data_IF_902955679091
#
_entry.id   IF_902955679091
#
_cell.length_a   1.000
_cell.length_b   1.000
_cell.length_c   1.000
_cell.angle_alpha   90.00
_cell.angle_beta   90.00
_cell.angle_gamma   90.00
#
_symmetry.space_group_name_H-M   'P 1'
#
loop_
_entity.id
_entity.type
_entity.pdbx_description
1 polymer ?
#
# COMPACT_ATOMS: atom_id res chain seq x y z
N UNK A 1 -47.38 -18.48 -46.45
CA UNK A 1 -46.10 -17.99 -47.38
C UNK A 1 -45.57 -16.99 -47.34
N UNK A 2 -46.37 -16.00 -46.92
CA UNK A 2 -46.29 -14.35 -46.95
C UNK A 2 -45.41 -13.87 -45.60
N UNK A 3 -45.79 -14.13 -44.49
CA UNK A 3 -45.68 -13.67 -43.54
C UNK A 3 -43.92 -13.90 -43.32
N UNK A 4 -43.58 -15.14 -43.49
CA UNK A 4 -42.27 -14.95 -43.24
C UNK A 4 -41.34 -15.03 -44.03
N UNK A 5 -41.48 -14.58 -45.84
CA UNK A 5 -41.05 -13.25 -46.87
C UNK A 5 -40.68 -11.65 -46.08
N UNK A 6 -42.20 -11.30 -45.44
CA UNK A 6 -42.28 -10.26 -45.12
C UNK A 6 -41.32 -9.67 -43.58
N UNK A 7 -41.08 -10.90 -42.62
CA UNK A 7 -40.13 -11.30 -41.73
C UNK A 7 -38.74 -10.90 -42.06
N UNK A 8 -38.46 -11.70 -42.96
CA UNK A 8 -36.81 -11.45 -43.34
C UNK A 8 -36.95 -10.32 -44.35
N UNK A 9 -37.55 -9.34 -44.79
CA UNK A 9 -37.66 -8.55 -45.61
C UNK A 9 -37.61 -7.25 -44.69
N UNK A 10 -38.23 -7.02 -43.43
CA UNK A 10 -37.94 -6.30 -42.13
C UNK A 10 -36.66 -6.25 -41.46
N UNK A 11 -35.98 -7.47 -42.06
CA UNK A 11 -34.38 -7.64 -41.08
C UNK A 11 -34.77 -7.80 -39.81
N UNK A 12 -35.73 -8.39 -39.01
CA UNK A 12 -36.08 -8.72 -37.84
C UNK A 12 -35.46 -9.88 -37.07
N UNK A 13 -35.09 -10.97 -37.61
CA UNK A 13 -34.57 -11.75 -37.52
C UNK A 13 -33.42 -11.34 -36.97
N UNK A 14 -32.58 -10.82 -38.42
CA UNK A 14 -30.55 -10.45 -37.93
C UNK A 14 -30.81 -9.34 -36.59
N UNK A 15 -32.00 -8.60 -36.42
CA UNK A 15 -31.54 -7.42 -34.86
C UNK A 15 -31.71 -8.93 -34.22
N UNK A 16 -32.76 -9.38 -33.97
CA UNK A 16 -32.27 -10.65 -32.62
C UNK A 16 -31.04 -11.53 -32.62
N UNK A 17 -30.87 -11.60 -33.96
CA UNK A 17 -29.54 -12.43 -33.84
C UNK A 17 -28.18 -11.55 -33.51
N UNK A 18 -28.35 -10.14 -33.89
CA UNK A 18 -27.13 -9.34 -33.07
C UNK A 18 -27.41 -8.96 -31.66
N UNK A 19 -28.55 -8.57 -31.79
CA UNK A 19 -29.06 -8.48 -29.85
C UNK A 19 -28.80 -9.68 -28.95
N UNK A 20 -29.11 -11.06 -29.47
CA UNK A 20 -28.29 -12.07 -29.14
C UNK A 20 -27.29 -12.38 -29.04
N UNK A 21 -26.37 -11.79 -30.18
CA UNK A 21 -25.01 -12.03 -29.74
C UNK A 21 -24.06 -11.14 -29.25
N UNK A 22 -24.57 -9.73 -28.80
CA UNK A 22 -24.11 -9.31 -28.01
C UNK A 22 -24.41 -9.51 -26.46
N UNK A 23 -25.42 -10.31 -26.03
CA UNK A 23 -26.24 -11.12 -24.82
C UNK A 23 -25.38 -11.43 -24.40
N UNK A 24 -24.89 -12.55 -25.63
CA UNK A 24 -23.82 -13.37 -25.42
C UNK A 24 -22.03 -13.05 -24.84
N UNK A 25 -21.98 -11.81 -25.88
CA UNK A 25 -20.57 -11.15 -25.39
C UNK A 25 -20.73 -10.89 -24.10
N UNK A 26 -22.17 -9.88 -23.66
CA UNK A 26 -21.99 -9.29 -22.42
C UNK A 26 -21.87 -10.15 -21.10
N UNK A 27 -22.81 -11.17 -21.60
CA UNK A 27 -22.30 -12.66 -20.16
C UNK A 27 -20.88 -13.25 -20.28
N UNK A 28 -20.06 -13.36 -21.43
CA UNK A 28 -19.19 -13.88 -21.20
C UNK A 28 -17.83 -12.88 -20.86
N UNK A 29 -17.98 -11.66 -20.79
CA UNK A 29 -17.39 -10.40 -20.25
C UNK A 29 -17.69 -10.62 -18.64
N UNK A 30 -19.23 -10.71 -18.34
CA UNK A 30 -19.53 -10.46 -17.14
C UNK A 30 -18.94 -11.59 -16.10
N UNK A 31 -18.91 -12.82 -16.71
CA UNK A 31 -18.26 -14.55 -16.55
C UNK A 31 -16.90 -14.16 -15.77
N UNK A 32 -15.85 -13.35 -17.37
CA UNK A 32 -14.51 -13.35 -16.94
C UNK A 32 -14.20 -12.28 -15.84
N UNK A 33 -14.95 -11.13 -15.87
CA UNK A 33 -14.75 -10.45 -14.42
C UNK A 33 -14.97 -11.21 -13.15
N UNK A 34 -16.28 -12.47 -13.33
CA UNK A 34 -16.42 -12.82 -11.90
C UNK A 34 -15.25 -13.72 -10.94
N UNK A 35 -14.93 -14.77 -12.86
CA UNK A 35 -13.43 -15.65 -12.67
C UNK A 35 -12.43 -15.05 -12.30
N UNK A 36 -12.41 -13.64 -12.55
CA UNK A 36 -11.24 -12.64 -12.15
C UNK A 36 -10.87 -12.37 -10.48
N UNK A 37 -12.50 -11.96 -10.33
CA UNK A 37 -12.64 -11.34 -8.92
C UNK A 37 -12.34 -12.89 -7.83
N UNK A 38 -13.42 -13.87 -8.51
CA UNK A 38 -13.16 -14.94 -7.49
C UNK A 38 -12.01 -15.48 -6.74
N UNK A 39 -11.07 -15.76 -7.88
CA UNK A 39 -10.08 -15.71 -8.15
C UNK A 39 -8.65 -14.95 -7.56
N UNK A 40 -8.80 -13.75 -8.08
CA UNK A 40 -8.14 -12.32 -7.31
C UNK A 40 -8.06 -11.69 -5.91
N UNK A 41 -9.64 -12.08 -5.39
CA UNK A 41 -10.00 -11.42 -3.96
C UNK A 41 -9.07 -12.06 -2.77
N UNK A 42 -8.89 -13.39 -2.63
CA UNK A 42 -8.47 -14.38 -1.93
C UNK A 42 -7.08 -13.85 -1.24
N UNK A 43 -6.33 -13.03 -2.60
CA UNK A 43 -4.35 -12.86 -2.48
C UNK A 43 -4.93 -11.17 -1.81
N UNK A 44 -5.67 -10.22 -1.83
CA UNK A 44 -5.91 -8.98 -0.82
C UNK A 44 -5.78 -8.92 0.66
N UNK A 45 -6.62 -10.51 1.26
CA UNK A 45 -6.57 -10.46 2.20
C UNK A 45 -5.71 -11.23 3.34
N UNK A 46 -5.25 -10.75 3.81
CA UNK A 46 -3.98 -11.43 4.82
C UNK A 46 -4.78 -12.43 4.86
N UNK A 47 -3.81 -14.26 5.81
CA UNK A 47 -4.25 -15.16 5.81
C UNK A 47 -4.21 -15.25 7.49
N UNK A 48 -4.56 -16.11 8.14
CA UNK A 48 -4.23 -16.38 9.73
C UNK A 48 -2.79 -16.70 9.72
N UNK A 49 -1.99 -16.04 11.09
CA UNK A 49 -0.89 -16.21 11.10
C UNK A 49 -1.01 -17.00 12.00
N UNK A 50 0.18 -18.08 11.93
CA UNK A 50 0.23 -19.37 12.25
C UNK A 50 1.69 -19.12 12.92
N UNK A 51 1.70 -19.91 14.18
CA UNK A 51 3.53 -20.04 15.02
C UNK A 51 3.42 -21.71 14.97
N UNK A 52 4.74 -21.53 14.11
CA UNK A 52 5.30 -23.45 14.28
C UNK A 52 6.46 -23.10 15.13
N UNK A 53 6.51 -24.50 16.02
CA UNK A 53 7.40 -24.52 16.78
C UNK A 53 8.32 -25.70 15.73
N UNK A 54 9.63 -25.60 15.33
CA UNK A 54 10.32 -26.94 15.06
C UNK A 54 10.65 -28.13 16.09
N UNK A 55 11.21 -28.80 15.36
CA UNK A 55 11.73 -29.81 16.26
C UNK A 55 12.99 -29.67 16.90
N UNK A 56 13.93 -28.41 16.28
CA UNK A 56 15.23 -28.33 17.02
C UNK A 56 15.05 -26.75 17.88
N UNK A 57 13.77 -26.48 18.07
CA UNK A 57 13.18 -25.46 19.13
C UNK A 57 12.95 -24.35 18.36
N UNK A 58 13.25 -23.87 17.17
CA UNK A 58 13.10 -23.11 16.73
C UNK A 58 11.67 -22.32 16.36
N UNK A 59 11.50 -21.19 16.58
CA UNK A 59 9.83 -20.87 16.68
C UNK A 59 9.51 -19.29 15.31
N UNK A 60 8.90 -20.04 14.70
CA UNK A 60 8.57 -19.51 13.33
C UNK A 60 7.03 -18.77 13.58
N UNK A 61 6.93 -17.26 12.88
CA UNK A 61 5.59 -16.74 12.56
C UNK A 61 5.43 -16.18 11.12
N UNK A 62 4.49 -16.91 10.91
CA UNK A 62 3.95 -16.35 9.32
C UNK A 62 2.57 -17.26 8.88
N UNK A 63 2.25 -16.63 7.67
CA UNK A 63 1.57 -16.82 7.21
C UNK A 63 1.35 -18.22 6.00
N UNK A 64 0.60 -19.75 5.77
CA UNK A 64 0.80 -20.13 4.97
C UNK A 64 0.00 -20.59 3.77
N UNK A 65 1.26 -20.17 2.52
CA UNK A 65 1.15 -19.70 1.14
C UNK A 65 0.98 -20.98 0.59
N UNK A 66 1.79 -22.04 1.09
CA UNK A 66 1.91 -22.98 -0.14
C UNK A 66 2.01 -24.41 0.76
N UNK A 67 1.80 -25.39 0.16
CA UNK A 67 1.98 -26.93 0.50
C UNK A 67 2.40 -27.65 -0.38
N UNK A 68 3.47 -28.53 -0.81
CA UNK A 68 3.36 -28.96 -1.67
C UNK A 68 4.19 -30.50 -0.95
N UNK A 69 3.67 -31.46 -2.03
CA UNK A 69 4.22 -32.92 -1.52
C UNK A 69 5.63 -33.06 -1.86
N UNK A 70 6.47 -33.85 -1.45
CA UNK A 70 7.72 -33.74 -2.07
C UNK A 70 8.15 -35.23 -2.67
N UNK A 71 8.55 -35.04 -4.17
CA UNK A 71 8.44 -36.01 -4.97
C UNK A 71 9.62 -37.37 -4.87
N UNK A 72 9.34 -38.25 -4.15
CA UNK A 72 10.25 -39.09 -3.89
C UNK A 72 10.09 -40.75 -4.91
N UNK A 73 10.45 -40.50 -6.01
CA UNK A 73 9.91 -41.57 -7.38
C UNK A 73 10.71 -42.82 -7.12
N UNK A 74 9.77 -44.00 -6.74
CA UNK A 74 10.27 -45.49 -7.14
C UNK A 74 10.73 -46.02 -5.03
N UNK A 75 9.91 -45.01 -4.45
CA UNK A 75 9.95 -45.25 -2.95
C UNK A 75 7.99 -45.32 -2.93
N UNK A 76 8.29 -46.07 -2.03
CA UNK A 76 7.01 -47.00 -1.01
C UNK A 76 6.20 -44.99 -0.58
N UNK A 77 6.83 -44.29 -0.64
CA UNK A 77 6.76 -43.24 0.36
C UNK A 77 6.67 -41.51 -1.00
N UNK A 78 6.06 -42.12 -1.98
CA UNK A 78 6.15 -40.69 -3.11
C UNK A 78 4.99 -40.36 -2.75
N UNK A 79 5.04 -39.13 -2.60
CA UNK A 79 4.66 -37.88 -2.30
C UNK A 79 3.82 -37.81 -0.75
N UNK A 80 4.29 -38.99 0.35
CA UNK A 80 3.83 -38.80 1.45
C UNK A 80 4.12 -37.58 2.13
N UNK A 81 5.35 -36.85 1.81
CA UNK A 81 5.87 -36.04 2.63
C UNK A 81 5.49 -34.81 1.92
N UNK A 82 5.20 -33.77 2.72
CA UNK A 82 5.15 -32.43 2.49
C UNK A 82 5.84 -31.60 2.72
N UNK A 83 6.47 -30.35 2.31
CA UNK A 83 7.05 -29.23 2.06
C UNK A 83 5.84 -27.81 2.70
N UNK A 84 5.87 -26.99 3.35
CA UNK A 84 5.52 -26.13 3.50
C UNK A 84 5.71 -24.65 3.44
N UNK A 85 5.21 -23.72 3.02
CA UNK A 85 6.03 -22.89 2.80
C UNK A 85 5.59 -21.43 3.46
N UNK A 86 6.08 -20.98 4.35
CA UNK A 86 5.72 -19.91 5.31
C UNK A 86 6.02 -18.39 4.92
N UNK A 87 5.21 -17.47 5.07
CA UNK A 87 5.48 -16.26 4.74
C UNK A 87 5.78 -15.44 5.64
N UNK A 88 7.19 -15.28 5.95
CA UNK A 88 7.50 -14.84 7.60
C UNK A 88 7.80 -13.41 7.80
N UNK A 89 7.33 -12.68 6.57
CA UNK A 89 8.08 -11.02 6.72
C UNK A 89 8.93 -11.17 7.11
N UNK A 90 8.39 -9.75 7.67
CA UNK A 90 10.02 -9.12 8.72
C UNK A 90 11.19 -8.80 8.25
N UNK A 91 11.44 -8.26 6.46
CA UNK A 91 12.34 -8.49 5.71
C UNK A 91 13.86 -7.92 5.56
N UNK A 92 13.49 -6.79 6.98
CA UNK A 92 14.53 -5.78 7.51
C UNK A 92 15.13 -6.53 8.57
N UNK A 93 14.14 -7.39 9.39
CA UNK A 93 15.06 -8.73 10.36
C UNK A 93 15.80 -9.73 10.20
N UNK A 94 14.52 -10.48 9.44
CA UNK A 94 15.12 -11.79 9.10
C UNK A 94 15.62 -12.23 7.24
N UNK A 95 16.09 -10.98 6.89
CA UNK A 95 16.29 -10.62 5.29
C UNK A 95 15.40 -12.07 4.42
N UNK A 96 14.70 -12.69 4.36
CA UNK A 96 13.72 -13.39 3.93
C UNK A 96 12.19 -13.35 4.33
N UNK A 97 11.37 -13.03 3.21
CA UNK A 97 10.31 -12.90 3.08
C UNK A 97 9.53 -14.32 3.32
N UNK A 98 10.12 -15.44 2.87
CA UNK A 98 9.67 -16.73 2.62
C UNK A 98 10.38 -17.77 2.85
N UNK A 99 10.02 -19.20 3.77
CA UNK A 99 10.86 -19.93 4.09
C UNK A 99 9.77 -21.33 3.53
N UNK A 100 10.59 -22.01 3.43
CA UNK A 100 10.60 -23.56 2.97
C UNK A 100 10.88 -24.61 3.96
N UNK A 101 9.84 -25.66 4.11
CA UNK A 101 10.59 -26.18 5.78
C UNK A 101 9.58 -27.30 5.47
N UNK A 102 10.28 -28.61 5.74
CA UNK A 102 9.65 -29.89 6.10
C UNK A 102 8.25 -30.34 7.18
N UNK A 103 7.33 -30.33 6.69
CA UNK A 103 6.12 -30.53 7.58
C UNK A 103 6.45 -31.54 8.88
N UNK A 104 7.22 -32.61 8.55
CA UNK A 104 7.37 -33.09 9.77
C UNK A 104 8.78 -32.73 10.93
N UNK A 105 8.95 -32.06 10.28
CA UNK A 105 9.93 -31.07 11.00
C UNK A 105 9.45 -30.32 12.37
N UNK A 106 7.61 -29.87 11.70
CA UNK A 106 6.86 -28.81 12.90
C UNK A 106 6.57 -29.79 14.16
N UNK A 107 7.00 -29.59 14.96
CA UNK A 107 6.61 -30.25 16.41
C UNK A 107 5.44 -29.67 16.93
N UNK A 108 4.75 -28.32 17.00
CA UNK A 108 4.12 -28.08 17.09
C UNK A 108 3.84 -26.75 16.43
N UNK A 109 2.00 -26.63 15.91
CA UNK A 109 1.06 -25.39 15.40
C UNK A 109 0.29 -24.63 16.43
N UNK A 110 0.39 -23.54 16.09
CA UNK A 110 -0.66 -22.57 17.21
C UNK A 110 -1.34 -21.74 15.90
N UNK A 111 -2.29 -20.85 16.31
CA UNK A 111 -2.89 -19.91 15.85
C UNK A 111 -3.03 -18.68 16.91
N UNK A 112 -1.94 -18.11 17.81
CA UNK A 112 -2.47 -16.93 18.46
C UNK A 112 -2.50 -15.66 18.41
N UNK A 113 -3.80 -15.43 19.16
CA UNK A 113 -5.10 -14.17 19.17
C UNK A 113 -4.00 -13.60 19.32
N UNK A 114 -2.82 -13.22 19.82
CA UNK A 114 -2.39 -11.76 20.00
C UNK A 114 -1.07 -11.53 18.79
N UNK A 115 -0.86 -12.63 17.62
CA UNK A 115 -0.54 -12.25 16.65
C UNK A 115 -1.21 -10.98 16.13
N UNK A 116 -0.16 -10.42 15.31
CA UNK A 116 -0.69 -9.25 14.12
C UNK A 116 0.67 -9.46 12.96
N UNK A 117 -0.67 -9.07 11.72
CA UNK A 117 -0.10 -8.88 10.39
C UNK A 117 -0.63 -7.32 10.21
N UNK A 118 1.02 -6.44 10.27
CA UNK A 118 0.95 -5.24 10.06
C UNK A 118 1.95 -5.24 8.92
N UNK A 119 1.06 -4.52 7.69
CA UNK A 119 1.03 -4.18 6.05
C UNK A 119 1.61 -2.87 6.21
N UNK A 120 3.16 -3.10 5.83
CA UNK A 120 4.05 -1.80 5.97
C UNK A 120 4.26 -1.04 4.30
N UNK A 121 4.19 0.22 3.93
CA UNK A 121 4.50 0.49 2.85
C UNK A 121 6.45 0.16 2.77
N UNK A 122 7.20 -0.10 3.28
CA UNK A 122 8.46 -0.75 3.44
C UNK A 122 8.43 -1.74 3.85
N UNK A 123 9.74 -2.53 3.11
CA UNK A 123 10.19 -3.90 3.67
C UNK A 123 9.13 -5.04 3.36
N UNK A 124 8.02 -4.95 2.79
CA UNK A 124 6.86 -5.97 3.37
C UNK A 124 5.75 -6.11 4.42
N UNK A 125 5.34 -6.81 5.36
CA UNK A 125 5.20 -6.51 6.41
C UNK A 125 5.43 -7.17 7.67
N UNK A 126 5.13 -6.39 8.95
CA UNK A 126 5.57 -7.26 10.07
C UNK A 126 4.88 -8.06 10.42
N UNK A 127 5.45 -9.78 11.06
CA UNK A 127 4.20 -10.50 11.69
C UNK A 127 5.50 -10.69 12.95
N UNK A 128 4.04 -10.60 13.94
CA UNK A 128 5.31 -10.75 14.95
C UNK A 128 3.46 -10.35 16.72
N UNK A 129 4.04 -10.02 17.67
CA UNK A 129 3.42 -9.55 19.00
C UNK A 129 3.18 -7.83 19.21
N UNK A 130 2.25 -7.10 19.37
CA UNK A 130 2.44 -6.27 19.76
C UNK A 130 2.72 -5.88 21.31
N UNK A 131 3.81 -5.19 21.32
CA UNK A 131 3.95 -4.93 22.78
C UNK A 131 4.15 -3.71 23.60
N UNK A 132 4.13 -3.00 22.99
CA UNK A 132 3.95 -1.41 23.54
C UNK A 132 3.45 -0.42 22.64
N UNK A 133 2.73 0.74 23.02
CA UNK A 133 2.38 1.46 22.12
C UNK A 133 3.05 3.19 23.02
N UNK A 134 3.62 3.99 22.59
CA UNK A 134 4.45 4.95 23.24
C UNK A 134 3.67 6.01 22.71
N UNK A 135 3.60 7.47 23.08
CA UNK A 135 3.45 8.71 22.46
C UNK A 135 4.11 9.49 23.05
N UNK A 136 5.54 9.61 21.69
CA UNK A 136 7.11 10.27 22.13
C UNK A 136 7.38 9.50 23.62
N UNK A 137 8.00 9.80 25.27
CA UNK A 137 8.65 9.37 26.12
C UNK A 137 7.31 8.61 26.62
N UNK A 138 5.99 9.02 26.28
CA UNK A 138 5.05 8.45 27.26
C UNK A 138 4.49 7.22 27.05
N UNK A 139 4.32 5.87 27.89
CA UNK A 139 3.82 4.84 27.38
C UNK A 139 2.25 5.10 27.16
N UNK A 140 1.82 4.49 26.58
CA UNK A 140 0.46 4.64 26.46
C UNK A 140 -0.45 3.62 27.15
N UNK A 141 0.46 2.28 26.73
CA UNK A 141 -0.13 1.11 26.76
C UNK A 141 1.25 0.21 26.42
N UNK A 142 0.96 -0.83 27.74
CA UNK A 142 1.78 -2.27 27.86
C UNK A 142 1.35 -3.44 27.22
N UNK A 143 1.71 -4.62 27.13
CA UNK A 143 1.19 -6.01 26.85
C UNK A 143 0.07 -5.91 25.65
N UNK A 144 0.00 -7.18 24.81
CA UNK A 144 -0.49 -7.79 23.10
C UNK A 144 -2.01 -6.95 23.99
N UNK A 145 -2.41 -7.33 24.68
CA UNK A 145 -4.14 -7.16 24.52
C UNK A 145 -4.95 -5.53 24.83
N UNK A 146 -3.74 -4.41 25.43
CA UNK A 146 -3.85 -3.20 25.77
C UNK A 146 -3.85 -2.56 24.76
N UNK A 147 -2.36 -3.07 23.71
CA UNK A 147 -1.87 -2.55 22.77
C UNK A 147 -2.66 -2.74 21.66
N UNK A 148 -3.14 -4.11 21.61
CA UNK A 148 -4.07 -4.38 20.27
C UNK A 148 -5.83 -3.67 20.58
N UNK A 149 -5.84 -3.16 21.87
CA UNK A 149 -7.07 -2.15 21.90
C UNK A 149 -7.57 -0.67 21.70
N UNK A 150 -5.96 -0.83 21.92
CA UNK A 150 -5.76 1.09 21.60
C UNK A 150 -5.04 0.98 20.51
N UNK A 151 -5.01 0.29 19.46
CA UNK A 151 -4.57 0.33 18.16
C UNK A 151 -5.66 0.80 17.03
N UNK A 152 -6.69 0.89 17.38
CA UNK A 152 -7.95 1.17 16.20
C UNK A 152 -8.33 2.61 16.29
N UNK A 153 -7.93 3.52 17.55
CA UNK A 153 -8.10 4.57 17.64
C UNK A 153 -6.62 5.59 17.40
N UNK A 154 -5.79 4.84 17.13
CA UNK A 154 -4.41 5.30 16.65
C UNK A 154 -4.09 5.23 14.98
N UNK A 155 -4.88 3.98 14.65
CA UNK A 155 -4.89 4.06 13.01
C UNK A 155 -5.70 4.50 12.50
N UNK A 156 -6.95 5.73 13.29
CA UNK A 156 -7.93 6.05 12.44
C UNK A 156 -7.09 7.64 12.73
N UNK A 157 -6.21 7.73 13.98
CA UNK A 157 -5.85 9.43 13.53
C UNK A 157 -4.82 9.39 12.58
N UNK A 158 -3.71 8.68 12.51
CA UNK A 158 -2.75 8.38 11.64
C UNK A 158 -3.24 8.41 10.49
N UNK A 159 -4.86 7.54 10.07
CA UNK A 159 -5.29 8.14 8.75
C UNK A 159 -5.46 9.30 8.44
N UNK A 160 -6.39 10.14 9.43
CA UNK A 160 -6.74 11.82 9.31
C UNK A 160 -5.07 12.36 8.78
N UNK A 161 -4.12 12.51 10.27
CA UNK A 161 -3.13 13.03 9.75
C UNK A 161 -2.02 12.77 8.69
N UNK A 162 -2.39 11.34 7.71
CA UNK A 162 -2.17 11.23 6.23
C UNK A 162 -2.37 12.10 5.48
N UNK A 163 -3.81 12.21 5.76
CA UNK A 163 -4.60 12.69 4.77
C UNK A 163 -4.68 14.68 4.43
N UNK A 164 -4.36 14.88 5.73
CA UNK A 164 -3.86 16.05 6.08
C UNK A 164 -2.75 16.97 5.69
N UNK A 165 -1.43 15.73 6.01
CA UNK A 165 -0.55 15.93 5.26
C UNK A 165 -0.37 15.81 4.06
N UNK A 166 -0.93 14.98 3.13
CA UNK A 166 -1.27 14.90 1.69
C UNK A 166 -1.87 16.48 1.34
N UNK A 167 -2.94 17.07 1.38
CA UNK A 167 -3.71 17.96 1.19
C UNK A 167 -2.65 19.16 1.21
N UNK A 168 -2.20 19.66 2.48
CA UNK A 168 -0.41 20.67 2.55
C UNK A 168 0.40 20.18 1.24
N UNK A 169 0.52 19.31 0.74
CA UNK A 169 1.67 19.08 0.33
C UNK A 169 1.41 19.14 -0.99
N UNK A 170 0.00 18.90 -1.61
CA UNK A 170 -0.37 18.61 -2.99
C UNK A 170 -1.28 19.70 -3.69
N UNK A 171 -1.99 20.19 -2.33
CA UNK A 171 -2.97 21.39 -2.33
C UNK A 171 -2.09 22.80 -2.07
N UNK A 172 -1.55 23.06 -1.09
CA UNK A 172 -1.32 24.15 -0.77
C UNK A 172 0.42 24.28 -1.40
N UNK A 173 1.02 23.50 -0.75
CA UNK A 173 2.13 23.48 -1.15
C UNK A 173 2.75 23.78 -3.03
N UNK A 174 1.61 22.21 -3.18
CA UNK A 174 1.57 22.59 -4.78
C UNK A 174 1.31 23.90 -5.84
N UNK A 175 0.22 24.39 -5.23
CA UNK A 175 -0.52 25.54 -5.68
C UNK A 175 0.74 26.72 -5.52
N UNK A 176 1.11 27.08 -4.21
CA UNK A 176 2.20 28.14 -4.24
C UNK A 176 3.81 27.31 -5.41
N UNK A 177 3.87 26.45 -5.10
CA UNK A 177 5.27 25.99 -6.00
C UNK A 177 4.86 25.74 -7.98
N UNK A 178 3.36 25.77 -8.30
CA UNK A 178 3.25 26.15 -9.45
C UNK A 178 2.79 28.23 -9.87
N UNK A 179 2.70 28.71 -8.67
CA UNK A 179 2.60 30.12 -8.67
C UNK A 179 4.52 30.46 -8.94
N UNK A 180 5.49 30.22 -8.41
CA UNK A 180 6.42 29.99 -8.71
C UNK A 180 7.37 30.06 -9.97
N UNK A 181 6.68 28.68 -10.24
CA UNK A 181 6.89 27.71 -11.63
C UNK A 181 6.03 29.08 -12.95
N UNK A 182 5.23 29.46 -13.01
CA UNK A 182 5.02 31.17 -13.26
C UNK A 182 5.36 31.81 -13.71
N UNK A 183 6.01 32.50 -11.81
CA UNK A 183 7.29 33.39 -12.24
C UNK A 183 8.24 33.51 -13.03
N UNK A 184 8.68 31.92 -12.78
CA UNK A 184 9.87 31.91 -13.62
C UNK A 184 10.08 31.86 -15.00
N UNK A 185 9.08 31.26 -15.55
CA UNK A 185 8.85 31.55 -16.82
C UNK A 185 8.22 32.88 -17.55
N UNK A 186 7.31 33.91 -16.65
CA UNK A 186 7.60 34.97 -17.02
C UNK A 186 8.76 35.69 -17.13
N UNK A 187 9.72 35.54 -15.92
CA UNK A 187 10.88 36.12 -16.05
C UNK A 187 11.52 35.47 -17.12
N UNK A 188 12.04 34.37 -17.91
CA UNK A 188 12.12 33.20 -18.16
C UNK A 188 12.10 34.46 -20.13
N UNK A 189 11.13 34.51 -20.16
CA UNK A 189 10.56 35.74 -21.17
C UNK A 189 10.59 36.62 -21.47
N UNK A 190 11.04 37.63 -20.19
CA UNK A 190 12.11 39.28 -20.44
C UNK A 190 12.97 38.90 -20.80
N UNK A 191 13.85 37.74 -20.39
CA UNK A 191 15.31 37.19 -20.98
C UNK A 191 15.30 37.25 -22.45
N UNK A 192 14.41 36.54 -22.94
CA UNK A 192 13.97 36.55 -24.21
C UNK A 192 13.51 37.14 -25.00
N UNK A 193 13.05 38.42 -24.40
CA UNK A 193 12.59 39.42 -25.15
C UNK A 193 13.38 40.59 -25.51
N UNK A 194 14.16 40.12 -24.15
CA UNK A 194 15.29 41.54 -24.15
C UNK A 194 16.75 41.47 -24.97
N UNK A 195 17.02 39.83 -25.37
CA UNK A 195 17.58 39.42 -26.86
C UNK A 195 16.84 39.84 -28.11
N UNK A 196 15.72 39.80 -28.03
CA UNK A 196 15.34 39.92 -29.27
C UNK A 196 15.18 41.87 -29.61
N UNK A 197 14.91 42.17 -28.71
CA UNK A 197 14.82 43.88 -28.69
C UNK A 197 15.84 44.61 -27.20
N UNK A 198 16.95 44.51 -28.12
CA UNK A 198 18.70 45.38 -27.23
C UNK A 198 17.70 46.39 -26.35
N UNK A 199 17.80 46.88 -25.28
CA UNK A 199 17.89 48.17 -25.18
C UNK A 199 16.58 48.91 -24.81
N UNK A 200 15.11 48.07 -24.74
CA UNK A 200 14.11 48.03 -24.29
C UNK A 200 14.26 47.65 -22.73
N UNK A 201 13.46 48.66 -21.88
CA UNK A 201 13.48 49.08 -20.57
C UNK A 201 12.42 48.50 -19.93
N UNK A 202 13.14 47.06 -18.97
CA UNK A 202 12.21 46.03 -18.83
C UNK A 202 12.17 46.25 -16.66
N UNK A 203 13.28 47.34 -16.43
CA UNK A 203 13.82 47.63 -14.88
C UNK A 203 12.87 47.20 -14.04
N UNK A 204 11.32 47.98 -14.22
CA UNK A 204 9.92 47.70 -13.37
C UNK A 204 9.55 46.12 -13.39
N UNK A 205 8.90 45.61 -14.33
CA UNK A 205 8.78 44.24 -14.36
C UNK A 205 9.37 43.04 -13.85
N UNK A 206 10.75 43.53 -13.75
CA UNK A 206 11.97 42.90 -13.34
C UNK A 206 11.73 42.36 -11.81
N UNK A 207 11.40 44.06 -11.09
CA UNK A 207 11.32 44.52 -9.60
C UNK A 207 9.59 43.60 -9.31
N UNK A 208 8.92 44.69 -10.19
CA UNK A 208 7.47 43.03 -9.56
C UNK A 208 7.80 41.84 -9.37
N UNK A 209 8.46 41.40 -10.89
CA UNK A 209 8.80 39.93 -10.95
C UNK A 209 8.99 39.51 -9.29
N UNK A 210 10.72 40.44 -9.32
CA UNK A 210 11.26 39.97 -7.82
C UNK A 210 10.62 40.06 -6.29
N UNK A 211 9.80 40.82 -6.65
CA UNK A 211 8.95 41.16 -5.08
C UNK A 211 8.01 39.43 -5.24
N UNK A 212 7.28 39.41 -6.28
CA UNK A 212 6.11 38.29 -6.33
C UNK A 212 7.06 37.30 -6.06
N UNK A 213 8.36 37.09 -6.61
CA UNK A 213 8.90 35.66 -6.23
C UNK A 213 9.53 35.79 -4.62
N UNK A 214 9.78 36.43 -4.23
CA UNK A 214 10.05 36.52 -3.01
C UNK A 214 9.08 36.54 -1.89
N UNK A 215 7.68 36.85 -2.06
CA UNK A 215 6.68 36.64 -1.46
C UNK A 215 6.03 35.19 -1.71
N UNK A 216 6.43 34.57 -2.73
CA UNK A 216 5.64 33.23 -2.99
C UNK A 216 6.92 32.01 -2.06
N UNK A 217 8.34 32.66 -2.34
CA UNK A 217 9.30 31.86 -1.32
C UNK A 217 9.34 32.20 -0.01
N UNK A 218 8.45 33.04 1.15
CA UNK A 218 8.16 33.28 1.83
C UNK A 218 6.93 32.39 2.53
N UNK A 219 5.95 32.47 1.61
CA UNK A 219 4.94 31.69 1.76
C UNK A 219 5.09 30.50 1.71
N UNK A 220 5.78 29.73 0.58
CA UNK A 220 6.61 28.82 0.88
C UNK A 220 7.07 27.99 1.93
N UNK A 221 8.42 28.57 2.64
CA UNK A 221 8.69 28.43 3.72
C UNK A 221 7.90 28.40 4.99
N UNK A 222 6.99 28.93 5.05
CA UNK A 222 6.10 29.51 6.10
C UNK A 222 4.91 27.77 5.97
N UNK A 223 5.18 27.13 4.90
CA UNK A 223 4.19 25.97 4.59
C UNK A 223 5.04 25.02 4.85
N UNK A 224 6.50 24.51 4.21
CA UNK A 224 7.35 23.86 4.89
C UNK A 224 7.44 23.81 6.31
N UNK A 225 7.82 24.69 7.10
CA UNK A 225 7.41 24.90 8.55
C UNK A 225 6.57 23.79 8.91
N UNK A 226 5.23 24.59 8.67
CA UNK A 226 3.78 23.88 9.14
C UNK A 226 3.69 22.17 8.47
N UNK A 227 4.80 22.27 7.10
CA UNK A 227 4.76 20.25 7.11
C UNK A 227 5.84 19.79 8.15
N UNK A 228 6.63 20.51 8.12
CA UNK A 228 7.87 19.74 9.27
C UNK A 228 7.11 19.14 10.58
N UNK A 229 6.17 20.14 11.22
CA UNK A 229 5.69 20.29 12.33
C UNK A 229 4.79 19.41 12.21
N UNK A 230 3.90 19.12 11.28
CA UNK A 230 2.69 18.12 11.22
C UNK A 230 3.34 16.91 11.16
N UNK A 231 4.72 16.55 10.66
CA UNK A 231 5.38 15.34 10.38
C UNK A 231 5.72 15.13 12.17
N UNK A 232 6.37 15.98 12.24
CA UNK A 232 7.03 15.63 13.51
C UNK A 232 5.81 15.18 14.41
N UNK A 233 4.65 16.02 14.87
CA UNK A 233 3.45 15.55 15.53
C UNK A 233 2.79 13.99 15.46
N UNK A 234 2.57 13.65 13.87
CA UNK A 234 2.38 12.24 13.53
C UNK A 234 3.42 11.70 13.90
N UNK A 235 4.17 12.09 13.68
CA UNK A 235 5.34 10.39 13.60
C UNK A 235 5.59 10.44 15.59
N UNK A 236 4.94 10.78 16.45
CA UNK A 236 4.98 10.79 18.12
C UNK A 236 4.76 9.49 18.37
N UNK A 237 4.06 9.34 17.93
CA UNK A 237 3.30 8.02 18.31
C UNK A 237 3.66 6.70 17.49
N UNK A 238 4.13 5.46 18.37
CA UNK A 238 4.86 4.72 18.06
C UNK A 238 4.29 3.50 18.94
N UNK A 239 4.16 2.12 17.84
CA UNK A 239 4.03 0.81 18.29
C UNK A 239 5.32 -0.06 18.40
N UNK A 240 5.28 -0.52 19.42
CA UNK A 240 6.43 -1.79 19.51
C UNK A 240 5.70 -2.98 18.86
N UNK A 241 6.72 -3.83 18.37
CA UNK A 241 6.56 -4.79 18.01
C UNK A 241 7.75 -6.10 17.84
N UNK A 242 7.05 -7.62 18.44
CA UNK A 242 8.29 -8.19 18.80
C UNK A 242 8.33 -9.23 17.70
N UNK A 243 9.05 -10.16 17.20
CA UNK A 243 9.29 -10.83 16.00
C UNK A 243 9.12 -12.59 16.86
N UNK A 244 8.61 -13.42 16.10
CA UNK A 244 8.91 -14.42 17.07
C UNK A 244 10.25 -15.37 17.41
N UNK A 245 10.97 -14.18 16.79
CA UNK A 245 12.41 -14.65 17.69
C UNK A 245 13.13 -13.80 18.93
N UNK A 246 12.32 -12.79 18.99
CA UNK A 246 12.47 -12.08 20.31
C UNK A 246 12.45 -10.69 20.16
N UNK A 247 13.36 -10.19 18.72
CA UNK A 247 13.61 -8.90 18.39
C UNK A 247 12.24 -8.04 18.35
N UNK A 248 12.67 -7.08 18.81
CA UNK A 248 11.90 -5.70 18.75
C UNK A 248 11.87 -4.89 17.97
N UNK A 249 11.03 -3.63 17.37
CA UNK A 249 11.08 -3.24 16.40
C UNK A 249 9.63 -1.70 16.78
N UNK A 250 10.67 -0.77 16.78
CA UNK A 250 9.22 0.30 16.96
C UNK A 250 8.81 0.90 15.10
N UNK A 251 7.39 0.81 14.96
CA UNK A 251 7.11 1.01 14.28
C UNK A 251 6.23 2.63 14.15
N UNK A 252 6.58 3.91 13.29
CA UNK A 252 6.11 4.92 13.74
C UNK A 252 4.45 4.99 13.24
N UNK A 253 3.49 5.78 13.86
CA UNK A 253 2.13 5.45 12.98
C UNK A 253 1.87 5.84 12.05
N UNK A 254 1.97 6.54 11.53
CA UNK A 254 2.20 7.67 10.01
C UNK A 254 2.48 6.72 9.05
#
# INVERSE_FOLDING_TARGET
MSALRELFRRGDPAIWLAGSGLGICILMIAGMIVLILANGLGFFWPRAVVEMTLADGTVLMGEVTGREGIPAPGTADHLRHNRIQLKLGNRDVTGVDFRWGNESEVSRRAQPRDAVYVERREYGPFIGRAVKLSDGDREVAAGSDAVLAALPPLVRAAGRDRDALRSLERDEIGAVNYRIEQARLRGRKLDLAARKNPGEDQSQERRELQEVLAALQAQYATLETRLGQAVEAASRARVTLRTAAGEEKDLPAL
#
